data_IF_627257117708
#
_entry.id   IF_627257117708
#
_cell.length_a   1.000
_cell.length_b   1.000
_cell.length_c   1.000
_cell.angle_alpha   90.00
_cell.angle_beta   90.00
_cell.angle_gamma   90.00
#
_symmetry.space_group_name_H-M   'P 1'
#
loop_
_entity.id
_entity.type
_entity.pdbx_description
1 polymer ?
#
# COMPACT_ATOMS: atom_id res chain seq x y z
N UNK A 1 -8.19 17.99 0.68
CA UNK A 1 -7.50 16.68 0.76
C UNK A 1 -8.24 16.07 0.12
N UNK A 2 -7.26 15.06 -0.23
CA UNK A 2 -7.37 14.17 -1.28
C UNK A 2 -8.50 13.09 -0.16
N UNK A 3 -9.27 12.51 -0.74
CA UNK A 3 -10.26 11.02 -0.09
C UNK A 3 -10.61 10.08 -0.64
N UNK A 4 -9.23 10.04 -1.68
CA UNK A 4 -9.60 8.85 -2.59
C UNK A 4 -9.55 7.36 -1.50
N UNK A 5 -9.45 6.46 -2.40
CA UNK A 5 -9.02 4.97 -1.17
C UNK A 5 -7.93 4.78 -0.72
N UNK A 6 -7.48 4.23 0.10
CA UNK A 6 -6.45 3.89 0.40
C UNK A 6 -6.38 1.94 -0.19
N UNK A 7 -5.47 1.65 -1.05
CA UNK A 7 -5.54 0.53 -1.38
C UNK A 7 -4.38 -0.63 -0.85
N UNK A 8 -4.93 -1.28 -0.08
CA UNK A 8 -4.36 -2.24 0.74
C UNK A 8 -4.46 -3.97 0.24
N UNK A 9 -2.91 -4.69 0.39
CA UNK A 9 -2.50 -5.61 -0.41
C UNK A 9 -2.28 -6.85 0.48
N UNK A 10 -2.97 -7.66 1.26
CA UNK A 10 -2.55 -8.35 1.97
C UNK A 10 -3.31 -9.17 2.26
N UNK A 11 -3.36 -10.59 2.05
CA UNK A 11 -4.13 -11.74 2.11
C UNK A 11 -3.93 -12.58 3.75
N UNK A 12 -3.44 -11.94 4.66
CA UNK A 12 -3.89 -12.37 6.14
C UNK A 12 -5.03 -11.40 6.61
N UNK A 13 -5.90 -11.79 6.79
CA UNK A 13 -7.22 -11.62 7.09
C UNK A 13 -7.23 -11.17 8.95
N UNK A 14 -6.46 -11.59 9.88
CA UNK A 14 -6.38 -10.93 11.03
C UNK A 14 -5.56 -9.61 10.55
N UNK A 15 -4.38 -9.73 10.24
CA UNK A 15 -4.01 -8.01 9.72
C UNK A 15 -5.22 -7.33 9.07
N UNK A 16 -5.82 -7.57 8.11
CA UNK A 16 -6.90 -6.73 7.22
C UNK A 16 -7.64 -6.08 8.88
N UNK A 17 -8.40 -6.97 9.59
CA UNK A 17 -9.20 -6.54 10.59
C UNK A 17 -8.56 -5.72 11.56
N UNK A 18 -7.61 -5.91 11.79
CA UNK A 18 -6.05 -4.89 12.77
C UNK A 18 -6.24 -3.73 12.28
N UNK A 19 -6.00 -3.90 10.95
CA UNK A 19 -6.08 -2.33 10.18
C UNK A 19 -7.47 -1.75 9.73
N UNK A 20 -7.98 -2.09 9.66
CA UNK A 20 -10.10 -1.57 9.93
C UNK A 20 -9.86 -0.93 11.32
N UNK A 21 -9.59 -1.87 12.47
CA UNK A 21 -9.82 -1.02 13.73
C UNK A 21 -8.78 0.18 13.78
N UNK A 22 -7.45 0.02 13.42
CA UNK A 22 -6.52 1.16 13.46
C UNK A 22 -7.25 2.14 12.67
N UNK A 23 -7.56 2.20 11.33
CA UNK A 23 -8.33 3.65 10.74
C UNK A 23 -9.10 3.81 10.89
N UNK A 24 -10.31 3.28 12.26
CA UNK A 24 -11.50 3.73 12.68
C UNK A 24 -11.26 4.67 13.70
N UNK A 25 -10.36 4.23 14.24
CA UNK A 25 -9.82 4.76 15.45
C UNK A 25 -8.85 6.33 15.41
N UNK A 26 -8.64 6.05 14.14
CA UNK A 26 -7.02 7.65 13.39
C UNK A 26 -8.29 8.17 12.85
N UNK A 27 -9.58 7.86 12.40
CA UNK A 27 -10.71 8.55 12.28
C UNK A 27 -10.32 9.19 10.55
N UNK A 28 -9.57 8.79 9.77
CA UNK A 28 -9.50 8.99 8.55
C UNK A 28 -10.65 8.67 7.77
N UNK A 29 -10.87 9.79 6.67
CA UNK A 29 -12.00 10.02 5.45
C UNK A 29 -11.88 9.08 4.61
N UNK A 30 -10.53 8.53 4.24
CA UNK A 30 -10.47 7.94 2.91
C UNK A 30 -10.63 6.21 3.18
N UNK A 31 -11.90 5.71 2.35
CA UNK A 31 -12.34 4.28 2.70
C UNK A 31 -11.01 3.23 2.30
N UNK A 32 -10.67 2.36 2.95
CA UNK A 32 -10.02 1.14 2.96
C UNK A 32 -10.82 0.35 1.84
N UNK A 33 -9.78 -0.39 0.87
CA UNK A 33 -9.92 -1.28 -0.34
C UNK A 33 -8.71 -2.18 0.33
N UNK A 34 -9.32 -3.39 0.45
CA UNK A 34 -8.50 -4.84 0.45
C UNK A 34 -8.27 -5.74 -0.58
N UNK A 35 -6.98 -5.91 -1.08
CA UNK A 35 -6.61 -7.28 -1.89
C UNK A 35 -5.94 -8.04 -1.59
N UNK A 36 -6.13 -9.25 -2.11
CA UNK A 36 -5.59 -10.49 -1.41
C UNK A 36 -4.30 -10.80 -1.62
N UNK A 37 -4.57 -10.50 -3.10
CA UNK A 37 -3.17 -10.76 -4.04
C UNK A 37 -3.24 -9.54 -4.73
N UNK A 38 -1.82 -9.82 -5.27
CA UNK A 38 -1.51 -8.64 -6.91
C UNK A 38 -2.71 -8.74 -8.00
N UNK A 39 -3.10 -9.60 -8.26
CA UNK A 39 -4.24 -10.31 -9.12
C UNK A 39 -5.08 -9.58 -9.37
N UNK A 40 -5.71 -9.43 -7.82
CA UNK A 40 -6.80 -8.44 -7.65
C UNK A 40 -6.90 -7.22 -7.70
N UNK A 41 -5.59 -6.59 -7.24
CA UNK A 41 -5.17 -5.45 -7.68
C UNK A 41 -4.79 -4.81 -8.60
N UNK A 42 -4.70 -5.85 -9.59
CA UNK A 42 -4.20 -5.30 -11.06
C UNK A 42 -6.09 -5.23 -11.87
N UNK A 43 -6.62 -6.58 -11.58
CA UNK A 43 -7.94 -6.44 -12.16
C UNK A 43 -8.97 -5.11 -11.88
N UNK A 44 -8.63 -4.72 -9.74
CA UNK A 44 -9.40 -3.63 -9.55
C UNK A 44 -9.04 -2.16 -10.82
N UNK A 45 -7.81 -1.50 -10.50
CA UNK A 45 -6.84 -0.78 -11.29
C UNK A 45 -7.51 -0.76 -12.93
N UNK A 46 -7.63 -2.38 -13.41
CA UNK A 46 -8.11 -2.02 -15.08
C UNK A 46 -9.54 -2.09 -15.41
N UNK A 47 -10.29 -2.64 -14.59
CA UNK A 47 -11.59 -2.87 -14.37
C UNK A 47 -12.63 -1.24 -14.31
N UNK A 48 -12.24 -1.08 -12.86
CA UNK A 48 -12.77 0.27 -12.54
C UNK A 48 -12.30 2.04 -12.51
N UNK A 49 -10.98 1.43 -12.87
CA UNK A 49 -9.99 2.83 -13.53
C UNK A 49 -9.85 3.73 -12.10
N UNK A 50 -10.25 2.98 -10.82
CA UNK A 50 -10.25 3.68 -9.39
C UNK A 50 -8.65 4.11 -9.46
N UNK A 51 -8.34 5.36 -8.89
CA UNK A 51 -7.30 6.36 -8.57
C UNK A 51 -7.33 6.07 -7.10
N UNK A 52 -6.14 5.00 -6.44
CA UNK A 52 -6.61 5.66 -4.87
C UNK A 52 -5.31 6.59 -4.44
N UNK A 53 -5.34 6.65 -3.08
CA UNK A 53 -4.63 7.54 -2.67
C UNK A 53 -3.21 7.35 -2.89
N UNK A 54 -3.12 6.06 -1.81
CA UNK A 54 -1.61 5.60 -1.91
C UNK A 54 -1.71 3.61 -1.93
N UNK A 55 -1.03 2.90 -2.04
CA UNK A 55 -1.22 1.73 -2.34
C UNK A 55 0.06 0.95 -1.35
N UNK A 56 -0.51 0.21 -0.29
CA UNK A 56 0.17 -0.14 0.75
C UNK A 56 0.16 -1.48 0.46
N UNK A 57 1.55 -2.44 0.31
CA UNK A 57 1.62 -3.77 0.08
C UNK A 57 2.14 -4.50 0.62
N UNK A 58 2.07 -5.57 1.36
CA UNK A 58 2.40 -6.80 2.05
C UNK A 58 3.95 -7.08 0.77
N UNK A 59 5.00 -7.57 1.82
CA UNK A 59 5.93 -7.96 0.47
C UNK A 59 5.65 -9.72 0.72
N UNK A 60 5.23 -10.64 1.20
CA UNK A 60 4.67 -11.86 1.46
C UNK A 60 3.31 -11.83 1.25
N UNK A 61 2.76 -12.07 -0.38
CA UNK A 61 1.47 -11.86 -0.72
C UNK A 61 1.45 -13.20 -1.85
N UNK A 62 0.67 -14.15 -2.17
CA UNK A 62 0.67 -15.13 -2.47
C UNK A 62 1.04 -14.99 -4.38
N UNK A 63 1.75 -16.12 -5.06
CA UNK A 63 2.25 -16.15 -5.97
C UNK A 63 2.67 -14.94 -6.69
N UNK A 64 2.81 -14.14 -7.36
CA UNK A 64 3.62 -12.37 -7.75
C UNK A 64 4.69 -12.50 -6.37
N UNK A 65 3.81 -12.28 -4.99
CA UNK A 65 5.01 -11.80 -4.42
C UNK A 65 4.61 -10.19 -3.96
N UNK A 66 4.76 -9.56 -3.22
CA UNK A 66 4.81 -7.52 -3.70
C UNK A 66 5.63 -7.52 -4.45
N UNK A 67 7.32 -7.68 -4.50
CA UNK A 67 8.10 -7.23 -5.19
C UNK A 67 7.25 -7.44 -6.97
N UNK A 68 6.52 -8.84 -7.22
CA UNK A 68 6.56 -9.08 -8.29
C UNK A 68 5.09 -8.28 -9.28
N UNK A 69 4.53 -8.02 -8.07
CA UNK A 69 3.53 -7.21 -8.22
C UNK A 69 4.00 -5.58 -9.01
N UNK A 70 5.04 -5.36 -7.90
CA UNK A 70 5.29 -3.56 -8.49
C UNK A 70 6.21 -3.58 -9.66
N UNK A 71 7.15 -4.73 -10.00
CA UNK A 71 7.23 -5.07 -11.31
C UNK A 71 6.30 -4.80 -12.24
N UNK A 72 5.06 -5.87 -12.06
CA UNK A 72 4.23 -5.77 -12.75
C UNK A 72 3.82 -4.18 -13.49
N UNK A 73 3.34 -3.47 -12.09
CA UNK A 73 2.70 -2.06 -12.29
C UNK A 73 3.67 -1.43 -13.00
N UNK A 74 5.11 -1.52 -13.06
CA UNK A 74 6.16 -0.92 -13.67
C UNK A 74 6.24 -1.32 -15.14
N UNK A 75 5.47 -2.54 -15.42
CA UNK A 75 5.75 -3.13 -16.79
C UNK A 75 4.77 -2.52 -17.67
N UNK A 76 3.37 -2.46 -17.13
CA UNK A 76 2.05 -1.90 -18.53
C UNK A 76 1.73 -0.70 -17.60
N UNK A 77 2.33 0.20 -19.11
CA UNK A 77 1.80 1.54 -19.31
C UNK A 77 0.37 2.26 -18.95
N UNK A 78 -0.66 1.31 -18.67
CA UNK A 78 -1.92 1.66 -18.32
C UNK A 78 -2.69 1.07 -17.21
N UNK A 79 -1.14 0.89 -16.12
CA UNK A 79 -1.13 0.83 -14.47
C UNK A 79 -0.33 1.78 -14.13
N UNK A 80 0.46 2.35 -14.93
CA UNK A 80 1.58 3.15 -14.21
C UNK A 80 0.90 4.81 -13.96
N UNK A 81 0.57 4.32 -12.32
CA UNK A 81 0.48 5.75 -11.77
C UNK A 81 1.26 6.14 -11.43
N UNK A 82 1.73 6.83 -11.89
CA UNK A 82 2.93 7.53 -11.56
C UNK A 82 3.22 8.75 -9.83
N UNK A 83 2.01 9.34 -9.92
CA UNK A 83 1.79 9.65 -8.84
C UNK A 83 1.12 9.42 -7.61
N UNK A 84 0.94 8.05 -7.91
CA UNK A 84 0.20 7.53 -6.52
C UNK A 84 1.75 6.80 -6.15
N UNK A 85 1.92 6.98 -4.54
CA UNK A 85 3.00 6.67 -3.74
C UNK A 85 2.00 4.67 -3.64
N UNK A 86 3.40 3.69 -3.89
CA UNK A 86 3.57 2.55 -3.56
C UNK A 86 4.25 2.20 -2.65
N UNK A 87 4.20 1.98 -1.05
CA UNK A 87 4.85 1.87 -0.07
C UNK A 87 4.37 0.48 -0.02
N UNK A 88 5.91 -0.46 0.53
CA UNK A 88 5.87 -1.73 0.69
C UNK A 88 5.28 -1.54 2.52
N UNK A 89 5.01 -2.73 3.27
CA UNK A 89 5.18 -2.61 4.50
C UNK A 89 5.40 -4.29 4.84
N UNK A 90 5.72 -4.73 5.93
CA UNK A 90 6.30 -5.93 6.12
C UNK A 90 6.17 -5.94 7.52
N UNK A 91 6.25 -7.16 8.47
CA UNK A 91 6.60 -7.85 9.64
C UNK A 91 8.14 -7.36 10.34
N UNK A 92 8.71 -7.99 9.49
CA UNK A 92 10.27 -8.06 9.22
C UNK A 92 10.46 -7.50 7.78
N UNK A 93 11.82 -6.91 7.86
CA UNK A 93 12.70 -6.67 6.43
C UNK A 93 14.14 -6.78 6.88
N UNK A 94 14.79 -7.20 5.82
CA UNK A 94 16.32 -7.11 5.59
C UNK A 94 16.79 -6.56 4.74
N UNK A 95 17.96 -5.92 4.75
CA UNK A 95 18.66 -4.72 3.89
C UNK A 95 18.34 -5.46 2.31
N UNK A 96 18.16 -6.84 1.97
CA UNK A 96 18.31 -7.19 0.73
C UNK A 96 16.62 -6.30 -0.07
N UNK A 97 16.04 -6.88 1.09
CA UNK A 97 14.35 -6.61 0.51
C UNK A 97 14.54 -5.51 0.61
N UNK A 98 14.29 -4.50 1.35
CA UNK A 98 14.66 -3.07 1.33
C UNK A 98 15.35 -2.73 0.06
N UNK A 99 16.46 -2.98 -0.35
CA UNK A 99 17.22 -2.68 -1.08
C UNK A 99 16.35 -2.57 -3.12
N UNK A 100 15.55 -3.90 -2.68
CA UNK A 100 14.89 -4.63 -3.89
C UNK A 100 13.60 -3.50 -3.74
N UNK A 101 13.30 -3.05 -2.89
CA UNK A 101 11.49 -2.21 -2.78
C UNK A 101 12.26 -1.01 -3.81
N UNK A 102 13.41 -0.35 -3.11
CA UNK A 102 13.93 0.81 -3.92
C UNK A 102 14.66 0.67 -5.30
N UNK A 103 15.25 -0.20 -5.99
CA UNK A 103 15.19 -0.93 -6.88
C UNK A 103 13.98 -0.67 -8.12
N UNK A 104 12.77 -1.50 -7.28
CA UNK A 104 11.39 -1.06 -7.92
C UNK A 104 10.95 0.39 -8.04
N UNK A 105 11.47 1.23 -7.44
CA UNK A 105 10.95 2.34 -7.33
C UNK A 105 9.78 2.46 -6.55
N UNK A 106 9.77 2.05 -5.40
CA UNK A 106 9.20 1.53 -4.28
C UNK A 106 9.00 3.12 -3.82
N UNK A 107 7.94 4.16 -2.85
CA UNK A 107 7.76 5.37 -2.17
C UNK A 107 8.37 4.79 -0.87
N UNK A 108 8.35 3.87 -0.33
CA UNK A 108 8.84 3.80 0.97
C UNK A 108 8.68 2.27 1.61
N UNK A 109 9.37 2.00 2.41
CA UNK A 109 8.79 0.61 3.30
C UNK A 109 9.23 0.44 4.70
N UNK A 110 8.14 0.20 4.98
CA UNK A 110 7.46 0.26 6.19
C UNK A 110 7.26 -0.78 7.20
N UNK A 111 7.86 -0.89 8.34
CA UNK A 111 7.56 -1.89 9.56
C UNK A 111 6.05 -1.80 9.98
N UNK A 112 5.32 -3.04 10.02
CA UNK A 112 4.02 -3.48 10.29
C UNK A 112 4.25 -3.20 11.87
N UNK A 113 4.97 -3.16 12.68
CA UNK A 113 5.20 -3.52 14.11
C UNK A 113 4.28 -4.60 14.85
N UNK A 114 4.31 -5.06 16.07
CA UNK A 114 3.58 -6.30 16.58
C UNK A 114 2.25 -5.94 17.51
N UNK A 115 2.06 -4.55 17.65
CA UNK A 115 1.23 -4.41 18.63
C UNK A 115 0.14 -3.43 17.96
N UNK A 116 -0.62 -2.82 18.35
CA UNK A 116 -1.93 -1.82 17.76
C UNK A 116 -1.62 -0.60 17.83
N UNK A 117 -0.82 -0.35 18.96
CA UNK A 117 0.03 0.85 19.15
C UNK A 117 0.88 1.02 18.07
N UNK A 118 2.31 0.57 17.76
CA UNK A 118 2.52 0.20 16.66
C UNK A 118 2.22 0.29 15.52
N UNK A 119 0.92 -0.45 15.34
CA UNK A 119 0.16 -0.21 13.69
C UNK A 119 0.28 0.76 13.37
N UNK A 120 -0.78 1.83 14.40
CA UNK A 120 -1.39 2.91 14.37
C UNK A 120 -0.33 3.82 14.21
N UNK A 121 1.14 3.82 14.85
CA UNK A 121 1.97 4.94 14.82
C UNK A 121 2.38 4.72 13.09
N UNK A 122 2.94 3.54 12.61
CA UNK A 122 3.20 3.27 10.99
C UNK A 122 2.00 4.01 10.73
N UNK A 123 0.84 3.90 10.73
CA UNK A 123 -0.45 4.62 9.53
C UNK A 123 -0.14 5.82 9.82
N UNK A 124 -0.18 6.46 10.77
CA UNK A 124 -0.27 7.79 10.88
C UNK A 124 0.81 8.78 10.23
N UNK A 125 1.91 7.96 10.48
CA UNK A 125 3.06 8.42 9.84
C UNK A 125 3.07 8.40 8.41
N UNK A 126 2.88 7.16 7.58
CA UNK A 126 2.41 7.60 6.28
C UNK A 126 1.34 8.55 5.56
N UNK A 127 0.03 8.10 6.58
CA UNK A 127 -1.12 9.47 6.09
C UNK A 127 -0.29 10.51 6.23
N UNK A 128 -0.11 10.81 7.33
CA UNK A 128 0.42 12.29 7.35
C UNK A 128 1.52 13.09 6.64
N UNK A 129 2.61 12.06 6.17
CA UNK A 129 3.54 12.33 5.09
C UNK A 129 2.68 12.46 3.92
N UNK A 130 1.68 11.94 3.36
CA UNK A 130 1.21 11.67 2.49
C UNK A 130 -0.10 12.97 1.86
N UNK A 131 -0.66 12.87 3.29
CA UNK A 131 -1.32 14.15 3.39
C UNK A 131 -0.88 15.90 2.84
N UNK A 132 0.19 15.48 3.49
CA UNK A 132 0.86 16.89 3.18
C UNK A 132 1.88 17.15 2.10
N UNK A 133 2.40 15.68 1.31
CA UNK A 133 3.43 15.69 -0.16
C UNK A 133 2.41 16.61 -1.13
N UNK A 134 2.56 17.18 -2.37
CA UNK A 134 2.04 17.71 -3.58
C UNK A 134 2.71 16.42 -3.94
N UNK A 135 1.23 15.98 -4.67
CA UNK A 135 0.77 14.96 -6.09
C UNK A 135 0.45 16.04 -7.13
N UNK A 136 1.21 15.32 -8.25
CA UNK A 136 0.53 16.17 -9.71
C UNK A 136 -1.16 15.83 -9.63
N UNK A 137 -2.42 16.63 -10.07
CA UNK A 137 -3.39 16.36 -10.66
C UNK A 137 -3.21 16.00 -11.72
N UNK A 138 -3.95 14.46 -11.63
CA UNK A 138 -3.68 14.13 -13.06
C UNK A 138 -5.16 14.11 -14.28
#
# INVERSE_FOLDING_TARGET
MNTNPVFIVDDDTDDQDFVRECWKELGYTNPLLFFKSGEELINELMTHKTVPFLILCDVNIPRMGGFGLKAKLLEEESLKHKSVPFIFWSTQASNEQIKKAYDLSAHGFFIKGNTMKELKESLSEIMNYWQKSKQPQS
#
